data_IF_165422046761
#
_entry.id   IF_165422046761
#
_cell.length_a   1.000
_cell.length_b   1.000
_cell.length_c   1.000
_cell.angle_alpha   90.00
_cell.angle_beta   90.00
_cell.angle_gamma   90.00
#
_symmetry.space_group_name_H-M   'P 1'
#
loop_
_entity.id
_entity.type
_entity.pdbx_description
1 polymer ?
#
# COMPACT_ATOMS: atom_id res chain seq x y z
N UNK A 1 23.96 -6.13 -2.17
CA UNK A 1 23.01 -6.85 -3.24
C UNK A 1 22.23 -5.95 -3.04
N UNK A 2 21.83 -5.42 -4.47
CA UNK A 2 20.64 -4.27 -3.89
C UNK A 2 19.35 -5.04 -3.29
N UNK A 3 18.94 -4.02 -2.37
CA UNK A 3 17.85 -4.21 -1.90
C UNK A 3 16.70 -2.89 -1.72
N UNK A 4 15.52 -3.35 -1.79
CA UNK A 4 14.46 -2.16 -1.66
C UNK A 4 13.26 -2.30 -0.71
N UNK A 5 13.35 -1.40 -0.56
CA UNK A 5 12.02 -0.94 0.48
C UNK A 5 10.65 -0.66 -0.14
N UNK A 6 9.55 -1.00 0.16
CA UNK A 6 8.32 -0.49 0.26
C UNK A 6 7.70 -0.44 1.64
N UNK A 7 7.18 1.04 1.52
CA UNK A 7 6.28 1.19 3.15
C UNK A 7 5.17 0.78 2.91
N UNK A 8 3.68 0.45 4.09
CA UNK A 8 2.86 0.33 3.97
C UNK A 8 2.07 0.94 5.20
N UNK A 9 1.05 2.00 4.88
CA UNK A 9 0.53 2.65 6.08
C UNK A 9 -1.12 2.56 6.32
N UNK A 10 -2.07 2.11 7.15
CA UNK A 10 -3.14 2.61 7.48
C UNK A 10 -3.31 3.47 8.66
N UNK A 11 -4.07 4.72 8.77
CA UNK A 11 -3.54 5.67 9.77
C UNK A 11 -5.60 5.21 10.47
N UNK A 12 -4.88 4.42 11.80
CA UNK A 12 -6.21 4.00 12.66
C UNK A 12 -6.79 5.31 13.51
N UNK A 13 -8.12 4.87 14.19
CA UNK A 13 -8.82 5.98 14.30
C UNK A 13 -8.66 5.42 15.90
N UNK A 14 -9.49 4.15 16.08
CA UNK A 14 -9.59 3.57 17.43
C UNK A 14 -8.76 3.25 17.72
N UNK A 15 -8.09 3.83 19.10
CA UNK A 15 -7.51 4.29 20.10
C UNK A 15 -6.19 4.24 19.52
N UNK A 16 -6.17 5.51 18.56
CA UNK A 16 -4.93 6.47 18.25
C UNK A 16 -3.91 5.15 17.59
N UNK A 17 -4.24 4.21 16.82
CA UNK A 17 -3.46 2.97 16.49
C UNK A 17 -3.23 3.15 15.05
N UNK A 18 -2.14 3.63 14.70
CA UNK A 18 -1.97 3.10 12.74
C UNK A 18 -1.31 1.83 12.64
N UNK A 19 -1.74 1.31 11.51
CA UNK A 19 -0.48 0.36 11.19
C UNK A 19 0.50 0.81 10.31
N UNK A 20 1.43 0.46 10.49
CA UNK A 20 2.90 0.49 9.95
C UNK A 20 3.01 -0.87 9.23
N UNK A 21 3.98 -0.84 8.09
CA UNK A 21 4.60 -2.48 7.47
C UNK A 21 5.96 -1.90 6.68
N UNK A 22 6.39 -2.22 6.75
CA UNK A 22 7.90 -2.71 5.75
C UNK A 22 8.11 -3.98 5.13
N UNK A 23 8.04 -3.96 3.45
CA UNK A 23 8.38 -5.30 2.58
C UNK A 23 9.72 -4.93 2.23
N UNK A 24 10.91 -5.41 2.51
CA UNK A 24 12.07 -5.63 2.45
C UNK A 24 11.97 -6.51 0.89
N UNK A 25 12.71 -6.50 -0.41
CA UNK A 25 12.62 -6.69 -1.48
C UNK A 25 14.03 -6.76 -2.22
N UNK A 26 14.42 -8.38 -2.49
CA UNK A 26 16.16 -8.19 -3.07
C UNK A 26 15.93 -8.10 -4.38
N UNK A 27 17.17 -7.94 -5.47
CA UNK A 27 17.25 -7.30 -6.77
C UNK A 27 16.37 -7.96 -7.78
N UNK A 28 15.43 -9.19 -7.34
CA UNK A 28 14.68 -9.59 -8.14
C UNK A 28 13.34 -9.66 -7.40
N UNK A 29 13.24 -8.42 -6.78
CA UNK A 29 11.27 -7.69 -6.37
C UNK A 29 10.78 -9.52 -5.41
N UNK A 30 11.56 -9.93 -5.10
CA UNK A 30 11.11 -11.40 -3.99
C UNK A 30 11.09 -10.39 -2.21
N UNK A 31 10.38 -10.87 -1.53
CA UNK A 31 10.16 -10.61 -0.53
C UNK A 31 11.36 -11.71 0.33
N UNK A 32 11.37 -10.92 1.05
CA UNK A 32 13.12 -11.17 1.89
C UNK A 32 12.92 -10.73 3.40
N UNK A 33 12.00 -10.16 3.97
CA UNK A 33 12.08 -9.38 4.86
C UNK A 33 10.58 -8.67 5.06
N UNK A 34 9.78 -8.86 6.22
CA UNK A 34 8.36 -8.21 6.87
C UNK A 34 8.49 -7.55 7.87
N UNK A 35 8.34 -6.16 8.22
CA UNK A 35 8.43 -5.57 9.50
C UNK A 35 7.08 -5.09 9.63
N UNK A 36 6.20 -5.32 10.98
CA UNK A 36 4.91 -4.65 11.25
C UNK A 36 4.93 -4.23 12.43
N UNK A 37 4.52 -3.15 12.74
CA UNK A 37 4.16 -2.20 13.76
C UNK A 37 2.73 -1.25 14.09
N UNK A 38 1.98 -1.71 15.39
CA UNK A 38 1.06 -0.39 15.56
C UNK A 38 1.75 0.86 16.11
N UNK A 39 1.40 1.67 15.58
CA UNK A 39 2.14 3.21 16.03
C UNK A 39 1.19 3.81 16.32
N UNK A 40 1.56 5.03 17.34
CA UNK A 40 0.40 6.49 17.37
C UNK A 40 0.29 7.61 16.69
N UNK A 41 1.16 7.74 15.77
CA UNK A 41 1.49 8.96 15.40
C UNK A 41 2.11 8.69 13.87
N UNK A 42 2.20 9.60 12.57
CA UNK A 42 2.98 9.48 11.50
C UNK A 42 4.36 9.66 11.88
N UNK A 43 4.75 10.45 13.25
CA UNK A 43 6.09 10.53 13.17
C UNK A 43 6.44 9.35 13.79
N UNK A 44 6.13 8.46 15.05
CA UNK A 44 6.38 7.26 15.34
C UNK A 44 6.71 6.09 14.16
N UNK A 45 5.48 5.69 13.10
CA UNK A 45 5.60 5.76 12.02
C UNK A 45 7.27 5.18 11.16
N UNK A 46 7.06 6.76 11.12
CA UNK A 46 8.20 7.47 10.57
C UNK A 46 9.84 7.07 10.90
N UNK A 47 10.21 7.12 12.29
CA UNK A 47 10.80 6.06 13.29
C UNK A 47 10.97 5.05 13.38
N UNK A 48 9.82 3.90 13.10
CA UNK A 48 9.73 3.12 13.02
C UNK A 48 10.57 2.60 11.46
N UNK A 49 10.15 3.08 10.41
CA UNK A 49 10.66 2.81 8.91
C UNK A 49 11.89 3.03 8.85
N UNK A 50 12.73 4.37 9.39
CA UNK A 50 13.92 4.34 9.39
C UNK A 50 14.79 3.46 10.09
N UNK A 51 14.29 3.23 11.29
CA UNK A 51 15.10 2.12 13.07
C UNK A 51 15.15 0.79 12.04
N UNK A 52 13.57 0.61 10.78
CA UNK A 52 13.77 -0.80 10.31
C UNK A 52 14.62 -1.13 8.80
N UNK A 53 15.41 0.22 8.70
CA UNK A 53 15.99 0.47 6.85
C UNK A 53 17.23 0.03 7.82
N UNK A 54 17.93 0.69 9.38
CA UNK A 54 18.91 0.60 9.90
C UNK A 54 19.54 -0.70 10.26
N UNK A 55 18.25 -1.83 10.28
CA UNK A 55 18.68 -3.22 10.66
C UNK A 55 19.57 -3.65 9.45
N UNK A 56 19.44 -3.06 8.04
CA UNK A 56 20.00 -3.91 6.48
C UNK A 56 21.19 -3.16 6.88
N UNK A 57 22.61 -3.61 6.73
CA UNK A 57 23.83 -2.94 6.16
C UNK A 57 23.78 -2.98 4.54
N UNK A 58 22.96 -3.09 4.01
CA UNK A 58 23.20 -2.52 2.50
C UNK A 58 22.09 -1.23 2.21
N UNK A 59 22.62 -0.28 1.21
CA UNK A 59 21.96 0.64 1.06
C UNK A 59 20.62 0.27 0.05
N UNK A 60 19.56 0.42 0.89
CA UNK A 60 17.77 0.18 0.75
C UNK A 60 17.19 1.58 0.01
N UNK A 61 16.48 1.09 -0.96
CA UNK A 61 16.01 2.54 -1.72
C UNK A 61 15.04 1.81 -1.29
N UNK A 62 14.09 2.84 -1.37
CA UNK A 62 12.78 3.04 -0.95
C UNK A 62 12.00 3.20 -2.05
N UNK A 63 11.28 2.49 -2.35
CA UNK A 63 9.93 2.30 -4.14
C UNK A 63 9.07 3.38 -4.10
N UNK A 64 8.28 3.04 -2.84
CA UNK A 64 7.35 3.68 -2.46
C UNK A 64 6.39 3.36 -1.04
N UNK A 65 5.54 3.63 -1.12
CA UNK A 65 4.51 3.88 0.08
C UNK A 65 3.17 3.44 -0.42
N UNK A 66 2.51 2.51 0.19
CA UNK A 66 0.91 2.30 -0.02
C UNK A 66 0.14 2.46 0.97
N UNK A 67 -0.93 3.09 0.86
CA UNK A 67 -1.75 3.77 2.32
C UNK A 67 -2.72 3.31 1.92
N UNK A 68 -3.56 2.86 2.84
CA UNK A 68 -5.17 2.94 3.18
C UNK A 68 -5.84 4.46 3.88
N UNK A 69 -6.12 4.92 2.70
CA UNK A 69 -6.18 6.61 3.11
C UNK A 69 -6.46 7.03 1.77
N UNK A 70 -6.94 8.34 1.80
CA UNK A 70 -7.64 9.33 0.65
C UNK A 70 -6.05 9.83 0.22
N UNK A 71 -5.46 9.81 -0.78
CA UNK A 71 -4.80 10.97 -1.46
C UNK A 71 -5.26 11.66 -2.33
N UNK A 72 -6.27 11.23 -3.16
CA UNK A 72 -6.83 12.42 -3.82
C UNK A 72 -8.23 12.97 -3.37
N UNK A 73 -8.80 14.43 -4.02
CA UNK A 73 -9.64 14.32 -3.28
C UNK A 73 -10.52 14.71 -4.95
N UNK A 74 -12.10 15.07 -4.37
CA UNK A 74 -12.96 14.95 -5.53
C UNK A 74 -13.88 16.29 -5.40
N UNK A 75 -13.65 17.31 -6.50
CA UNK A 75 -14.44 18.48 -6.85
C UNK A 75 -16.00 18.24 -6.78
N UNK A 76 -16.34 17.31 -7.54
CA UNK A 76 -17.83 17.09 -7.72
C UNK A 76 -18.91 16.55 -6.45
N UNK A 77 -20.02 17.21 -6.80
CA UNK A 77 -21.12 16.97 -6.45
C UNK A 77 -21.23 15.41 -5.30
N UNK A 78 -21.37 15.97 -3.78
CA UNK A 78 -21.22 14.89 -3.22
C UNK A 78 -19.96 14.11 -2.62
N UNK A 79 -18.84 14.52 -2.59
CA UNK A 79 -17.54 14.63 -2.75
C UNK A 79 -16.94 13.00 -2.20
N UNK A 80 -17.57 12.24 -3.54
CA UNK A 80 -17.22 10.77 -3.99
C UNK A 80 -16.23 11.27 -5.28
N UNK A 81 -15.26 10.48 -5.44
CA UNK A 81 -14.29 10.43 -5.84
C UNK A 81 -14.95 8.98 -7.62
N UNK A 82 -14.49 9.37 -8.15
CA UNK A 82 -14.64 8.22 -9.60
C UNK A 82 -14.43 6.80 -9.25
N UNK A 83 -13.23 6.69 -8.75
CA UNK A 83 -12.91 5.57 -7.95
C UNK A 83 -14.11 4.67 -7.18
N UNK A 84 -14.30 4.94 -5.85
CA UNK A 84 -15.21 5.24 -5.25
C UNK A 84 -16.54 4.57 -5.40
N UNK A 85 -17.32 5.51 -7.02
CA UNK A 85 -18.30 5.17 -7.70
C UNK A 85 -17.51 4.01 -8.44
N UNK A 86 -16.72 3.73 -9.02
CA UNK A 86 -16.06 2.02 -9.69
C UNK A 86 -16.60 1.08 -8.92
N UNK A 87 -15.63 1.53 -7.56
CA UNK A 87 -15.52 0.80 -6.49
C UNK A 87 -16.84 -0.12 -5.90
N UNK A 88 -17.79 0.78 -5.93
CA UNK A 88 -19.01 0.73 -5.29
C UNK A 88 -19.85 -0.43 -5.78
N UNK A 89 -19.59 -0.02 -7.80
CA UNK A 89 -20.94 -0.46 -8.64
C UNK A 89 -20.31 -1.62 -9.03
N UNK A 90 -19.02 -1.76 -8.74
CA UNK A 90 -18.42 -3.16 -8.97
C UNK A 90 -18.43 -4.24 -8.13
N UNK A 91 -18.29 -4.23 -7.37
CA UNK A 91 -18.03 -4.42 -5.69
C UNK A 91 -19.39 -4.61 -4.85
N UNK A 92 -20.21 -3.71 -4.84
CA UNK A 92 -20.90 -3.83 -4.23
C UNK A 92 -20.73 -3.11 -2.51
N UNK A 93 -19.49 -2.80 -2.46
CA UNK A 93 -18.47 -2.42 -1.17
C UNK A 93 -18.84 -1.07 -0.70
N UNK A 94 -19.32 -0.42 0.56
CA UNK A 94 -19.51 0.78 1.03
C UNK A 94 -18.19 1.64 1.00
N UNK A 95 -17.58 2.41 0.09
CA UNK A 95 -16.56 3.37 0.11
C UNK A 95 -17.09 4.48 0.53
N UNK A 96 -16.54 5.01 1.91
CA UNK A 96 -16.57 6.02 1.61
C UNK A 96 -15.90 7.32 1.60
N UNK A 97 -17.16 8.75 1.40
CA UNK A 97 -15.82 9.65 0.42
C UNK A 97 -15.29 10.47 1.09
N UNK A 98 -14.61 10.92 0.75
CA UNK A 98 -13.09 11.88 1.44
C UNK A 98 -14.35 13.18 2.17
N UNK A 99 -15.31 13.53 1.87
CA UNK A 99 -15.98 14.70 2.65
C UNK A 99 -16.70 14.08 3.70
N UNK A 100 -16.86 12.21 4.11
CA UNK A 100 -17.64 11.99 4.87
C UNK A 100 -16.68 11.24 5.96
N UNK A 101 -15.03 11.58 5.98
CA UNK A 101 -13.94 10.68 6.54
C UNK A 101 -13.78 12.02 7.80
N UNK A 102 -13.29 11.50 8.76
CA UNK A 102 -12.89 12.55 10.14
C UNK A 102 -11.68 11.97 10.39
N UNK A 103 -11.20 12.67 11.11
CA UNK A 103 -9.65 12.73 11.91
C UNK A 103 -8.73 12.18 11.66
N UNK A 104 -8.33 11.21 12.00
CA UNK A 104 -6.78 10.52 11.93
C UNK A 104 -6.60 9.66 10.05
N UNK A 105 -7.87 9.37 9.51
CA UNK A 105 -7.84 9.29 7.93
C UNK A 105 -7.49 10.23 7.05
N UNK A 106 -7.95 10.92 7.77
CA UNK A 106 -7.39 12.36 6.24
C UNK A 106 -6.05 13.07 6.88
N UNK A 107 -6.03 13.34 7.78
CA UNK A 107 -4.85 13.80 8.61
C UNK A 107 -3.78 13.56 8.38
N UNK A 108 -3.89 12.01 9.07
CA UNK A 108 -2.24 11.84 8.64
C UNK A 108 -2.20 10.70 8.05
N UNK A 109 -3.22 10.33 6.92
CA UNK A 109 -2.67 9.79 5.83
C UNK A 109 -1.60 11.05 4.67
N UNK A 110 -2.35 11.69 4.65
CA UNK A 110 -1.85 13.22 3.95
C UNK A 110 -0.28 13.35 4.35
N UNK A 111 -0.90 13.85 5.72
CA UNK A 111 0.91 14.32 6.23
C UNK A 111 2.01 13.04 6.58
N UNK A 112 1.52 11.51 6.07
CA UNK A 112 2.33 10.22 5.94
C UNK A 112 2.78 10.51 4.52
N UNK A 113 2.39 11.21 2.99
CA UNK A 113 2.25 10.98 1.77
C UNK A 113 3.39 11.92 1.72
N UNK A 114 3.40 13.35 1.95
CA UNK A 114 4.21 13.86 2.44
C UNK A 114 5.26 14.19 3.16
N UNK A 115 5.37 13.52 4.31
CA UNK A 115 6.64 13.10 5.21
C UNK A 115 7.44 12.22 4.72
N UNK A 116 7.09 11.16 4.29
CA UNK A 116 7.41 9.78 2.93
C UNK A 116 8.20 10.43 1.72
N UNK A 117 7.37 11.41 1.40
CA UNK A 117 8.00 11.83 -0.08
C UNK A 117 9.30 12.81 0.12
N UNK A 118 8.90 13.89 1.29
CA UNK A 118 10.31 14.30 1.84
C UNK A 118 11.58 13.57 2.17
N UNK A 119 11.02 12.46 2.75
CA UNK A 119 12.28 11.95 3.69
C UNK A 119 12.85 10.98 2.17
N UNK A 120 11.93 10.48 1.15
CA UNK A 120 12.79 9.45 0.81
C UNK A 120 11.99 9.20 -1.01
N UNK A 121 11.55 10.49 -1.22
CA UNK A 121 11.19 10.61 -2.77
C UNK A 121 11.65 11.13 -3.52
N UNK A 122 12.25 10.50 -4.78
CA UNK A 122 13.47 10.55 -5.92
C UNK A 122 12.16 10.18 -6.83
N UNK A 123 12.48 10.15 -8.14
CA UNK A 123 12.63 10.00 -9.30
C UNK A 123 11.53 8.49 -10.13
N UNK A 124 11.60 7.92 -9.31
CA UNK A 124 10.87 6.31 -8.78
C UNK A 124 10.30 5.97 -7.72
N UNK A 125 10.05 6.73 -6.89
CA UNK A 125 8.94 6.73 -5.28
C UNK A 125 7.70 6.51 -6.54
N UNK A 126 6.90 5.83 -5.21
CA UNK A 126 5.31 5.64 -5.78
C UNK A 126 4.76 6.09 -4.38
N UNK A 127 3.38 6.83 -4.82
CA UNK A 127 2.63 6.71 -3.73
C UNK A 127 1.20 6.62 -4.23
N UNK A 128 0.67 5.28 -3.47
CA UNK A 128 -0.21 4.29 -3.58
C UNK A 128 -1.73 4.33 -3.11
N UNK A 129 -2.42 4.77 -3.21
CA UNK A 129 -4.00 4.78 -2.09
C UNK A 129 -4.20 3.15 -2.53
N UNK A 130 -4.12 2.35 -1.34
CA UNK A 130 -5.43 1.29 -1.93
C UNK A 130 -6.40 1.44 -0.31
N UNK A 131 -6.84 0.30 -1.06
CA UNK A 131 -8.37 -0.20 -0.34
C UNK A 131 -8.14 -1.54 0.26
N UNK A 132 -7.47 -1.96 1.26
CA UNK A 132 -7.38 -3.20 1.77
C UNK A 132 -8.53 -4.05 1.46
N UNK A 133 -9.24 -3.63 2.13
CA UNK A 133 -10.47 -4.70 2.07
C UNK A 133 -11.06 -4.94 1.20
N UNK A 134 -11.16 -4.17 0.30
CA UNK A 134 -12.12 -3.88 -1.20
C UNK A 134 -10.82 -4.82 -2.21
N UNK A 135 -9.71 -4.46 -2.21
CA UNK A 135 -8.64 -5.24 -2.81
C UNK A 135 -8.56 -6.83 -1.87
N UNK A 136 -8.54 -6.92 -0.88
CA UNK A 136 -9.12 -8.63 -0.71
C UNK A 136 -10.51 -9.56 -1.14
N UNK A 137 -11.49 -8.01 -0.68
CA UNK A 137 -12.98 -8.87 -1.49
C UNK A 137 -12.11 -9.67 -3.06
N UNK A 138 -11.94 -8.67 -3.66
CA UNK A 138 -11.45 -8.59 -5.11
C UNK A 138 -10.62 -9.87 -5.55
N UNK A 139 -9.55 -10.35 -4.64
CA UNK A 139 -8.77 -11.46 -4.70
C UNK A 139 -8.95 -12.41 -4.18
N UNK A 140 -10.27 -12.47 -3.18
CA UNK A 140 -9.97 -13.71 -2.39
C UNK A 140 -11.77 -14.26 -2.66
N UNK A 141 -12.51 -13.66 -3.40
CA UNK A 141 -13.94 -13.23 -3.56
C UNK A 141 -15.19 -13.92 -2.12
N UNK A 142 -14.10 -13.08 -1.08
CA UNK A 142 -14.52 -13.52 0.09
C UNK A 142 -14.69 -11.94 1.31
N UNK A 143 -15.63 -12.02 2.28
CA UNK A 143 -15.69 -10.86 3.03
C UNK A 143 -14.13 -10.86 4.14
N UNK A 144 -13.95 -9.46 4.02
CA UNK A 144 -12.80 -9.36 5.29
C UNK A 144 -12.75 -9.78 6.27
N UNK A 145 -12.25 -10.59 6.91
CA UNK A 145 -12.46 -11.14 8.49
C UNK A 145 -11.26 -11.46 9.41
N UNK A 146 -10.80 -10.83 10.33
CA UNK A 146 -9.50 -10.90 10.63
C UNK A 146 -9.40 -12.22 11.88
N UNK A 147 -9.99 -13.26 11.01
CA UNK A 147 -9.45 -14.64 11.97
C UNK A 147 -7.86 -15.25 11.12
N UNK A 148 -7.63 -16.14 11.94
CA UNK A 148 -6.78 -16.93 11.44
C UNK A 148 -6.20 -17.60 10.03
N UNK A 149 -8.07 -17.29 9.01
CA UNK A 149 -7.60 -17.74 7.98
C UNK A 149 -7.31 -16.61 6.79
N UNK A 150 -7.38 -15.02 7.37
CA UNK A 150 -6.68 -14.48 6.63
C UNK A 150 -4.75 -14.65 6.24
N UNK A 151 -4.32 -15.21 7.50
CA UNK A 151 -2.98 -15.54 7.29
C UNK A 151 -2.90 -16.55 6.03
N UNK A 152 -3.70 -17.39 6.04
CA UNK A 152 -3.30 -18.39 4.71
C UNK A 152 -3.58 -17.86 3.42
N UNK A 153 -4.34 -16.47 3.30
CA UNK A 153 -4.77 -15.97 2.25
C UNK A 153 -3.20 -14.98 1.91
N UNK A 154 -2.78 -14.49 3.13
CA UNK A 154 -1.82 -13.80 2.87
C UNK A 154 0.16 -14.46 2.13
N UNK A 155 -0.13 -15.50 3.12
CA UNK A 155 0.92 -16.54 2.78
C UNK A 155 0.70 -16.85 1.37
N UNK A 156 -0.93 -17.31 1.01
CA UNK A 156 -1.03 -17.35 -0.42
C UNK A 156 -0.12 -16.06 -1.41
N UNK A 157 -0.97 -15.03 -1.20
CA UNK A 157 -0.35 -13.95 -1.56
C UNK A 157 1.32 -13.45 -1.88
N UNK A 158 1.67 -14.07 -0.60
CA UNK A 158 3.27 -13.85 -0.57
C UNK A 158 3.62 -14.97 -1.55
N UNK A 159 3.15 -15.98 -1.66
CA UNK A 159 3.71 -17.19 -2.60
C UNK A 159 3.02 -17.02 -3.93
N UNK A 160 2.15 -16.20 -4.02
CA UNK A 160 1.69 -16.04 -5.63
C UNK A 160 2.75 -14.81 -6.04
N UNK A 161 2.71 -14.51 -5.16
CA UNK A 161 3.66 -12.57 -5.71
C UNK A 161 4.97 -13.61 -5.72
N UNK A 162 5.63 -14.16 -5.00
CA UNK A 162 7.28 -14.89 -4.73
C UNK A 162 7.27 -15.71 -6.62
N UNK A 163 5.84 -16.17 -6.54
CA UNK A 163 5.65 -17.87 -7.86
C UNK A 163 5.42 -16.67 -9.49
N UNK A 164 4.62 -15.55 -9.15
CA UNK A 164 4.70 -14.97 -10.45
C UNK A 164 6.15 -14.43 -11.02
N UNK A 165 7.23 -13.83 -10.22
CA UNK A 165 8.36 -14.03 -10.32
C UNK A 165 9.38 -15.12 -10.27
N UNK A 166 9.01 -16.27 -10.53
CA UNK A 166 9.80 -17.07 -10.18
C UNK A 166 9.34 -18.61 -10.90
N UNK A 167 10.07 -18.94 -12.01
CA UNK A 167 9.98 -20.35 -12.08
C UNK A 167 9.83 -21.46 -11.39
N UNK A 168 8.72 -22.65 -10.86
CA UNK A 168 8.69 -23.46 -10.46
C UNK A 168 8.77 -23.81 -8.38
N UNK A 169 10.32 -23.97 -9.06
CA UNK A 169 11.34 -24.48 -8.27
C UNK A 169 12.20 -23.85 -7.11
N UNK A 170 11.49 -22.86 -6.37
CA UNK A 170 11.55 -22.37 -4.82
C UNK A 170 10.53 -22.35 -3.91
N UNK A 171 9.54 -23.16 -4.18
CA UNK A 171 8.63 -22.91 -3.35
C UNK A 171 8.74 -23.88 -1.99
N UNK A 172 9.17 -24.99 -2.04
CA UNK A 172 9.99 -25.86 -1.39
C UNK A 172 10.44 -25.62 -0.33
N UNK A 173 11.36 -24.47 -0.38
CA UNK A 173 12.58 -23.55 0.14
C UNK A 173 11.40 -21.82 1.11
N UNK A 174 10.33 -21.75 1.22
CA UNK A 174 10.17 -20.47 2.48
C UNK A 174 10.71 -21.72 4.00
N UNK A 175 11.99 -21.03 4.07
CA UNK A 175 12.23 -22.59 5.11
C UNK A 175 11.51 -21.51 6.66
N UNK A 176 11.30 -22.95 7.04
CA UNK A 176 11.23 -22.70 8.75
C UNK A 176 12.17 -21.40 8.88
N UNK A 177 13.07 -20.98 8.30
CA UNK A 177 13.95 -19.97 8.74
C UNK A 177 13.16 -18.68 8.61
N UNK A 178 12.05 -18.40 7.82
CA UNK A 178 11.17 -17.32 7.52
C UNK A 178 10.09 -17.16 8.89
N UNK A 179 10.18 -18.42 9.34
CA UNK A 179 8.96 -18.51 10.72
C UNK A 179 9.97 -19.16 11.96
N UNK A 180 11.08 -18.11 12.28
CA UNK A 180 11.72 -18.23 13.58
C UNK A 180 10.83 -17.98 14.18
N UNK A 181 10.06 -18.49 14.94
CA UNK A 181 9.25 -17.66 16.04
C UNK A 181 9.40 -17.00 16.99
N UNK A 182 11.03 -16.71 16.73
CA UNK A 182 11.49 -15.89 17.87
C UNK A 182 11.97 -14.51 17.45
N UNK A 183 11.71 -14.31 15.86
CA UNK A 183 12.28 -13.02 15.05
C UNK A 183 10.95 -12.48 14.33
N UNK A 184 9.56 -13.27 14.54
CA UNK A 184 8.17 -12.76 14.08
C UNK A 184 7.77 -13.01 15.23
N UNK A 185 7.47 -12.19 16.09
CA UNK A 185 6.77 -11.79 17.05
C UNK A 185 5.62 -10.96 16.41
N UNK A 186 4.88 -11.36 15.73
CA UNK A 186 3.42 -11.12 14.88
C UNK A 186 2.31 -10.53 16.48
N UNK A 187 2.67 -9.34 17.19
CA UNK A 187 2.05 -9.10 18.30
C UNK A 187 0.92 -8.77 18.02
N UNK A 188 -0.87 -9.32 17.48
CA UNK A 188 -1.84 -9.19 16.79
C UNK A 188 -2.52 -8.21 17.84
N UNK A 189 -2.03 -6.60 17.24
CA UNK A 189 -2.85 -5.91 18.14
C UNK A 189 -3.48 -4.91 17.32
N UNK A 190 -3.60 -5.01 15.99
CA UNK A 190 -5.04 -4.22 15.44
C UNK A 190 -5.15 -4.91 14.10
N UNK A 191 -6.33 -4.52 13.42
CA UNK A 191 -6.57 -4.83 12.23
C UNK A 191 -5.84 -3.52 10.91
N UNK A 192 -5.48 -2.61 11.15
CA UNK A 192 -4.54 -1.40 10.58
C UNK A 192 -3.43 -2.05 10.61
N UNK A 193 -2.73 -3.08 11.20
CA UNK A 193 -1.70 -3.74 10.60
C UNK A 193 -1.67 -4.29 9.31
N UNK A 194 -2.33 -4.73 9.39
CA UNK A 194 -2.65 -5.85 8.07
C UNK A 194 -3.28 -4.79 7.06
N UNK A 195 -3.85 -3.91 7.09
CA UNK A 195 -4.44 -3.32 6.02
C UNK A 195 -3.25 -2.54 5.52
N UNK A 196 -2.15 -2.03 6.71
CA UNK A 196 -1.24 -1.43 6.35
C UNK A 196 -0.10 -2.76 5.38
N UNK A 197 -0.27 -3.33 5.86
CA UNK A 197 0.91 -4.80 4.72
C UNK A 197 -0.13 -4.52 3.55
N UNK A 198 -1.13 -5.10 3.48
CA UNK A 198 -2.09 -5.40 2.21
C UNK A 198 -1.30 -4.30 0.90
N UNK A 199 -1.68 -2.88 1.64
CA UNK A 199 -0.93 -1.62 1.14
C UNK A 199 0.00 -1.77 0.48
N UNK A 200 1.15 -2.04 1.05
CA UNK A 200 2.40 -2.49 0.72
C UNK A 200 2.76 -3.23 -0.39
N UNK A 201 1.63 -4.31 -0.49
CA UNK A 201 1.57 -5.39 -1.56
C UNK A 201 0.93 -4.76 -2.84
N UNK A 202 0.30 -3.81 -2.47
CA UNK A 202 -0.76 -3.30 -3.45
C UNK A 202 0.33 -2.87 -4.05
N UNK A 203 0.97 -1.83 -3.96
CA UNK A 203 2.68 -1.22 -4.56
C UNK A 203 2.95 -2.48 -5.17
N UNK A 204 3.70 -3.51 -4.59
CA UNK A 204 4.62 -4.32 -5.34
C UNK A 204 3.73 -4.84 -6.28
N UNK A 205 2.69 -5.22 -6.16
CA UNK A 205 2.04 -5.85 -7.59
C UNK A 205 1.67 -4.77 -8.40
N UNK A 206 1.80 -3.30 -8.31
CA UNK A 206 1.24 -2.45 -9.44
C UNK A 206 2.86 -2.37 -9.97
N UNK A 207 3.58 -2.05 -9.39
CA UNK A 207 4.73 -1.52 -9.86
C UNK A 207 5.76 -2.95 -10.67
N UNK A 208 5.43 -4.09 -10.59
CA UNK A 208 6.18 -5.03 -11.07
C UNK A 208 4.89 -6.43 -11.88
N UNK A 209 4.13 -6.14 -11.98
CA UNK A 209 2.70 -6.50 -12.99
C UNK A 209 2.35 -6.37 -14.46
N UNK A 210 3.12 -5.98 -15.33
CA UNK A 210 2.98 -5.46 -16.61
C UNK A 210 1.87 -5.82 -16.96
N UNK A 211 0.87 -7.05 -16.78
CA UNK A 211 0.02 -7.53 -17.39
C UNK A 211 -1.61 -6.43 -16.28
N UNK A 212 -1.15 -5.82 -14.85
CA UNK A 212 -2.32 -5.07 -14.46
C UNK A 212 -1.72 -3.75 -14.26
N UNK A 213 -0.90 -3.20 -14.86
CA UNK A 213 -0.50 -1.85 -15.26
C UNK A 213 -1.48 -1.27 -16.31
N UNK A 214 -2.17 -2.24 -17.43
CA UNK A 214 -3.12 -1.77 -18.36
C UNK A 214 -4.50 -1.80 -17.73
N UNK A 215 -4.53 -2.60 -16.59
CA UNK A 215 -6.44 -2.52 -16.17
C UNK A 215 -6.48 -0.78 -15.77
N UNK A 216 -5.55 -0.39 -15.25
CA UNK A 216 -5.49 1.14 -14.72
C UNK A 216 -5.03 2.20 -15.39
N UNK A 217 -4.92 2.21 -16.50
CA UNK A 217 -5.06 2.79 -17.83
C UNK A 217 -6.77 3.68 -18.48
N UNK A 218 -7.05 2.95 -17.45
CA UNK A 218 -8.85 2.86 -17.88
C UNK A 218 -9.27 4.32 -16.53
N UNK A 219 -8.24 4.82 -16.03
CA UNK A 219 -8.45 5.48 -15.10
C UNK A 219 -7.88 7.12 -15.43
N UNK A 220 -8.83 7.73 -16.55
CA UNK A 220 -8.79 9.10 -17.62
C UNK A 220 -8.27 8.69 -18.50
N UNK A 221 -8.19 8.29 -19.48
CA UNK A 221 -8.03 8.62 -21.36
C UNK A 221 -8.72 10.19 -21.47
N UNK A 222 -7.68 11.06 -21.44
CA UNK A 222 -7.99 12.70 -21.85
C UNK A 222 -8.46 12.62 -22.91
N UNK A 223 -8.24 11.82 -24.02
CA UNK A 223 -9.24 12.01 -25.08
C UNK A 223 -10.04 12.65 -25.56
N UNK A 224 -11.21 12.33 -24.40
CA UNK A 224 -12.69 12.29 -24.62
C UNK A 224 -12.79 13.51 -23.89
N UNK A 225 -12.71 15.27 -24.89
CA UNK A 225 -12.87 15.91 -24.76
C UNK A 225 -14.17 16.52 -24.29
N UNK A 226 -14.76 16.31 -22.80
CA UNK A 226 -16.24 16.40 -21.85
C UNK A 226 -15.28 17.00 -20.55
N UNK A 227 -15.34 18.55 -20.93
CA UNK A 227 -15.46 19.26 -19.47
C UNK A 227 -15.90 18.57 -17.91
N UNK A 228 -15.00 18.60 -16.95
CA UNK A 228 -15.09 19.72 -16.14
C UNK A 228 -13.86 19.25 -15.29
N UNK A 229 -13.75 20.83 -15.05
CA UNK A 229 -12.49 21.71 -15.12
C UNK A 229 -11.20 21.31 -13.71
N UNK A 230 -10.42 21.84 -14.10
CA UNK A 230 -8.89 22.46 -13.27
C UNK A 230 -8.14 21.07 -11.78
N UNK A 231 -7.57 20.79 -12.74
CA UNK A 231 -6.25 20.56 -11.77
C UNK A 231 -5.06 20.83 -12.45
N UNK A 232 -4.75 22.46 -13.02
CA UNK A 232 -3.21 22.80 -13.38
C UNK A 232 -2.60 22.63 -12.53
N UNK A 233 -1.21 21.74 -12.70
CA UNK A 233 -0.33 21.87 -12.08
C UNK A 233 0.70 22.61 -13.00
N UNK A 234 0.97 23.50 -12.34
CA UNK A 234 2.44 24.38 -12.94
C UNK A 234 3.56 23.54 -13.42
N UNK A 235 3.93 24.16 -14.81
CA UNK A 235 5.22 23.54 -15.67
C UNK A 235 6.30 24.34 -14.72
N UNK A 236 7.30 22.99 -15.15
CA UNK A 236 8.56 23.97 -14.08
C UNK A 236 8.79 22.86 -12.82
N UNK A 237 9.35 21.43 -12.65
CA UNK A 237 10.72 21.08 -11.94
C UNK A 237 10.33 19.36 -11.82
N UNK A 238 11.38 18.78 -11.56
CA UNK A 238 11.70 17.23 -11.96
C UNK A 238 11.22 16.46 -11.25
N UNK A 239 10.47 15.31 -11.37
CA UNK A 239 9.88 14.08 -10.69
C UNK A 239 8.66 14.38 -9.87
N UNK A 240 7.72 13.26 -10.44
CA UNK A 240 6.34 13.12 -9.72
C UNK A 240 6.34 11.92 -9.70
N UNK A 241 5.46 11.50 -8.11
CA UNK A 241 4.67 10.87 -7.84
C UNK A 241 3.67 10.41 -8.59
N UNK A 242 3.54 9.32 -9.39
CA UNK A 242 2.12 8.87 -9.78
C UNK A 242 1.48 8.09 -9.23
N UNK A 243 0.29 8.75 -9.56
CA UNK A 243 -0.77 8.24 -8.43
C UNK A 243 -1.32 6.74 -8.95
N UNK A 244 -1.69 6.09 -8.57
CA UNK A 244 -2.19 5.09 -9.47
C UNK A 244 -3.42 4.21 -8.16
N UNK A 245 -4.28 3.22 -9.16
CA UNK A 245 -5.66 3.74 -8.22
C UNK A 245 -6.26 1.68 -8.34
N UNK A 246 -6.45 1.29 -7.25
CA UNK A 246 -7.15 0.12 -6.99
C UNK A 246 -8.40 0.30 -6.10
#
# INVERSE_FOLDING_TARGET
MNRFAIFGYDPGGMEYRNGAAVLILCSKMRVQGMHLKATQSVNETLDFYRDTLKIYPDNIEVLGVGSDTCLSWATIAGGSRPMDIYLRSRYGVNVQSPNSLQGAMLTQGMSMAIKVCEAYGNATFILNESHPKVGYYAEFNKPYNYNLGMWWDLIGLISKYNRNIINSDYIESIPNAFFDQNQFKIIYDNDHVWDALFAAFTVVNYRFNPTKQRINDLMIDTKTNSTYTDLVIPTDTKEYAHYYWI
#
